data_IF_046559270935
#
_entry.id   IF_046559270935
#
_cell.length_a   1.000
_cell.length_b   1.000
_cell.length_c   1.000
_cell.angle_alpha   90.00
_cell.angle_beta   90.00
_cell.angle_gamma   90.00
#
_symmetry.space_group_name_H-M   'P 1'
#
loop_
_entity.id
_entity.type
_entity.pdbx_description
1 polymer ?
#
# COMPACT_ATOMS: atom_id res chain seq x y z
N UNK A 1 8.10 -24.76 0.21
CA UNK A 1 8.61 -23.66 1.09
C UNK A 1 7.64 -22.99 1.39
N UNK A 2 7.31 -23.60 2.92
CA UNK A 2 6.05 -22.85 3.58
C UNK A 2 6.32 -21.09 3.49
N UNK A 3 5.16 -20.06 3.13
CA UNK A 3 5.49 -18.55 3.16
C UNK A 3 5.89 -18.35 4.79
N UNK A 4 6.83 -17.80 4.86
CA UNK A 4 7.47 -17.58 5.74
C UNK A 4 6.79 -16.08 6.41
N UNK A 5 5.73 -16.45 7.81
CA UNK A 5 5.15 -14.92 8.20
C UNK A 5 6.06 -13.82 8.04
N UNK A 6 5.61 -12.72 7.27
CA UNK A 6 6.31 -11.48 7.33
C UNK A 6 6.21 -10.95 8.77
N UNK A 7 7.40 -10.49 9.20
CA UNK A 7 8.17 -9.58 10.36
C UNK A 7 7.56 -8.40 10.08
N UNK A 8 6.67 -8.10 10.48
CA UNK A 8 6.02 -7.00 10.70
C UNK A 8 6.56 -5.76 11.70
N UNK A 9 7.72 -6.48 12.38
CA UNK A 9 8.64 -5.22 13.07
C UNK A 9 9.87 -4.92 12.22
N UNK A 10 10.19 -5.48 11.62
CA UNK A 10 10.81 -4.94 10.49
C UNK A 10 10.81 -4.18 9.35
N UNK A 11 9.02 -4.14 8.91
CA UNK A 11 8.51 -3.14 7.68
C UNK A 11 8.17 -1.86 8.89
N UNK A 12 7.90 -1.80 10.15
CA UNK A 12 7.96 -0.46 10.86
C UNK A 12 9.19 -0.14 11.25
N UNK A 13 10.29 -0.84 11.13
CA UNK A 13 11.58 0.10 11.17
C UNK A 13 11.90 0.37 9.65
N UNK A 14 11.77 0.03 8.60
CA UNK A 14 11.80 0.15 7.17
C UNK A 14 10.84 1.29 6.95
N UNK A 15 9.56 1.47 7.59
CA UNK A 15 8.40 3.14 7.61
C UNK A 15 9.06 3.72 8.65
N UNK A 16 9.68 3.77 9.28
CA UNK A 16 10.09 4.44 10.45
C UNK A 16 8.80 4.70 10.95
N UNK A 17 7.74 3.84 11.51
CA UNK A 17 6.44 4.35 12.09
C UNK A 17 6.30 2.93 12.88
N UNK A 18 5.81 3.65 14.58
CA UNK A 18 5.51 2.74 15.27
C UNK A 18 3.93 2.42 15.10
N UNK A 19 3.30 1.50 14.66
CA UNK A 19 1.81 1.09 15.13
C UNK A 19 1.37 0.78 16.51
N UNK A 20 0.66 1.52 16.80
CA UNK A 20 0.18 1.94 18.46
C UNK A 20 -0.58 0.67 18.53
N UNK A 21 -1.75 0.40 17.20
CA UNK A 21 -2.29 -1.32 17.02
C UNK A 21 -1.92 -1.69 15.87
N UNK A 22 -0.12 -3.53 16.27
CA UNK A 22 -0.01 -3.89 15.13
C UNK A 22 -1.04 -4.72 14.13
N UNK A 23 -2.37 -4.63 14.72
CA UNK A 23 -3.35 -5.79 14.05
C UNK A 23 -3.48 -5.00 12.55
N UNK A 24 -3.48 -3.50 12.75
CA UNK A 24 -3.65 -2.41 10.90
C UNK A 24 -3.13 -3.03 10.19
N UNK A 25 -1.45 -2.98 10.80
CA UNK A 25 -0.50 -2.84 9.87
C UNK A 25 -0.47 -5.00 9.65
N UNK A 26 -0.54 -5.58 10.14
CA UNK A 26 -0.80 -6.85 9.81
C UNK A 26 -2.28 -6.86 8.85
N UNK A 27 -3.44 -6.44 8.92
CA UNK A 27 -4.20 -6.11 8.11
C UNK A 27 -3.82 -5.71 6.61
N UNK A 28 -3.32 -4.45 6.59
CA UNK A 28 -2.90 -3.78 5.62
C UNK A 28 -1.77 -4.38 4.70
N UNK A 29 -1.09 -5.61 5.04
CA UNK A 29 -0.59 -6.67 4.09
C UNK A 29 -1.38 -7.72 3.67
N UNK A 30 -2.53 -7.70 4.34
CA UNK A 30 -3.45 -8.97 3.82
C UNK A 30 -4.15 -8.68 2.07
N UNK A 31 -3.43 -9.35 1.30
CA UNK A 31 -4.31 -9.09 -0.30
C UNK A 31 -5.42 -10.17 -0.03
N UNK A 32 -6.42 -9.74 -0.94
CA UNK A 32 -7.49 -10.17 -1.05
C UNK A 32 -7.85 -11.97 -1.11
N UNK A 33 -6.41 -12.20 -2.20
CA UNK A 33 -6.44 -13.86 -2.59
C UNK A 33 -6.03 -14.40 -1.59
N UNK A 34 -5.55 -13.71 -0.16
CA UNK A 34 -4.72 -14.82 0.71
C UNK A 34 -6.44 -15.04 2.25
N UNK A 35 -6.96 -14.56 1.44
CA UNK A 35 -8.44 -14.64 2.55
C UNK A 35 -9.01 -16.14 2.15
N UNK A 36 -9.16 -16.54 1.03
CA UNK A 36 -9.55 -17.87 0.85
C UNK A 36 -8.70 -19.40 1.56
N UNK A 37 -7.51 -19.11 1.39
CA UNK A 37 -6.45 -20.09 2.09
C UNK A 37 -6.19 -19.71 3.57
N UNK A 38 -6.34 -18.47 3.95
CA UNK A 38 -6.07 -18.15 5.28
C UNK A 38 -7.32 -17.97 6.05
N UNK A 39 -9.04 -18.42 5.99
CA UNK A 39 -10.25 -17.95 6.36
C UNK A 39 -9.69 -18.20 8.10
N UNK A 40 -9.28 -18.81 8.99
CA UNK A 40 -8.92 -18.89 10.15
C UNK A 40 -8.11 -17.57 11.14
N UNK A 41 -7.38 -17.04 9.53
CA UNK A 41 -6.36 -15.93 10.28
C UNK A 41 -6.50 -14.47 9.99
N UNK A 42 -7.57 -14.23 8.89
CA UNK A 42 -8.02 -12.80 8.08
C UNK A 42 -9.17 -13.18 8.20
N UNK A 43 -9.86 -11.95 8.29
CA UNK A 43 -11.58 -11.50 8.32
C UNK A 43 -11.79 -10.54 7.29
N UNK A 44 -10.55 -9.81 6.83
CA UNK A 44 -10.28 -8.94 6.06
C UNK A 44 -9.46 -8.76 5.14
N UNK A 45 -9.52 -8.31 3.59
CA UNK A 45 -8.45 -7.91 2.82
C UNK A 45 -7.83 -6.19 3.63
N UNK A 46 -7.25 -5.85 2.77
CA UNK A 46 -6.78 -4.42 2.83
C UNK A 46 -7.59 -3.52 2.04
N UNK A 47 -8.35 -3.87 1.41
CA UNK A 47 -9.16 -3.24 -0.01
C UNK A 47 -9.93 -1.77 1.05
N UNK A 48 -10.54 -1.83 2.17
CA UNK A 48 -11.15 -1.00 3.08
C UNK A 48 -9.69 -0.18 3.47
N UNK A 49 -8.50 -0.09 3.47
CA UNK A 49 -7.57 0.47 4.13
C UNK A 49 -7.07 1.19 2.28
N UNK A 50 -7.10 1.05 1.85
CA UNK A 50 -6.67 1.26 0.15
C UNK A 50 -7.58 2.28 0.03
N UNK A 51 -8.85 1.96 0.12
CA UNK A 51 -9.79 3.09 -0.04
C UNK A 51 -9.96 4.39 0.83
N UNK A 52 -9.49 4.06 2.08
CA UNK A 52 -9.17 5.28 2.68
C UNK A 52 -7.62 5.91 2.21
N UNK A 53 -6.85 5.31 1.97
CA UNK A 53 -5.66 5.71 1.55
C UNK A 53 -5.38 6.35 0.95
N UNK A 54 -6.41 5.93 -0.43
CA UNK A 54 -6.54 6.69 -1.49
C UNK A 54 -6.62 8.63 -1.49
N UNK A 55 -8.10 7.94 -0.50
CA UNK A 55 -8.63 9.81 0.11
C UNK A 55 -7.38 10.46 0.71
N UNK A 56 -6.49 9.92 1.97
CA UNK A 56 -5.65 10.68 2.07
C UNK A 56 -4.26 10.82 1.71
N UNK A 57 -3.87 10.55 0.34
CA UNK A 57 -2.84 10.80 -0.17
C UNK A 57 -3.08 12.12 -1.07
N UNK A 58 -4.70 11.68 -1.64
CA UNK A 58 -5.14 12.75 -2.44
C UNK A 58 -5.04 13.90 -1.80
N UNK A 59 -5.72 14.27 -0.38
CA UNK A 59 -5.60 15.42 0.97
C UNK A 59 -4.26 16.08 0.50
N UNK A 60 -3.26 15.15 1.00
CA UNK A 60 -1.85 15.35 1.48
C UNK A 60 -1.57 15.88 -0.04
N UNK A 61 -1.05 15.27 -0.99
CA UNK A 61 -1.07 15.98 -2.42
C UNK A 61 -1.24 17.28 -2.91
N UNK A 62 -2.83 17.34 -2.72
CA UNK A 62 -3.19 18.52 -2.79
C UNK A 62 -2.58 19.63 -1.90
N UNK A 63 -2.74 19.31 -0.87
CA UNK A 63 -2.33 20.46 0.17
C UNK A 63 -0.59 20.44 0.07
N UNK A 64 0.01 19.75 -0.52
CA UNK A 64 1.50 20.08 -0.68
C UNK A 64 1.66 20.73 -2.16
N UNK A 65 0.79 20.54 -2.98
CA UNK A 65 0.80 21.49 -4.48
C UNK A 65 -0.17 22.56 -4.31
N UNK A 66 -0.93 22.74 -3.29
CA UNK A 66 -1.50 24.11 -3.13
C UNK A 66 -0.58 25.36 -2.28
N UNK A 67 0.06 24.69 -1.42
CA UNK A 67 1.22 25.61 -0.75
C UNK A 67 2.30 25.87 -1.33
N UNK A 68 3.03 24.79 -2.23
CA UNK A 68 4.24 24.60 -2.77
C UNK A 68 4.01 25.74 -4.40
N UNK A 69 2.70 25.77 -5.30
CA UNK A 69 2.69 26.35 -6.46
C UNK A 69 1.39 27.54 -6.40
N UNK A 70 1.56 28.55 -5.84
CA UNK A 70 0.30 29.65 -5.24
C UNK A 70 0.22 30.14 -6.46
N UNK A 71 1.00 29.96 -7.71
CA UNK A 71 0.76 30.83 -9.55
C UNK A 71 -0.18 30.03 -9.71
N UNK A 72 -0.10 28.58 -9.86
CA UNK A 72 -0.85 28.04 -10.74
C UNK A 72 -2.98 28.02 -10.55
N UNK A 73 -3.13 27.71 -11.86
CA UNK A 73 -4.55 27.46 -11.75
C UNK A 73 -4.92 26.03 -11.24
N UNK A 74 -6.17 26.21 -10.69
CA UNK A 74 -6.45 24.27 -10.34
C UNK A 74 -6.70 23.66 -11.38
N UNK A 75 -6.68 23.73 -12.77
CA UNK A 75 -6.77 22.53 -13.70
C UNK A 75 -4.55 22.12 -13.90
N UNK A 76 -4.02 23.60 -13.18
CA UNK A 76 -2.43 22.78 -13.60
C UNK A 76 -2.12 22.26 -12.40
N UNK A 77 -2.56 22.02 -11.39
CA UNK A 77 -2.53 21.41 -9.87
C UNK A 77 -3.35 20.03 -9.82
N UNK A 78 -3.99 19.71 -10.78
CA UNK A 78 -5.04 18.77 -10.97
C UNK A 78 -4.11 17.93 -11.85
N UNK A 79 -3.84 18.20 -13.15
CA UNK A 79 -2.93 17.85 -13.80
C UNK A 79 -1.16 16.91 -13.37
N UNK A 80 -0.60 18.24 -12.32
CA UNK A 80 0.60 17.87 -11.43
C UNK A 80 0.26 16.69 -10.60
N UNK A 81 -1.02 16.52 -10.34
CA UNK A 81 -1.66 15.98 -9.15
C UNK A 81 -1.82 14.35 -9.64
N UNK A 82 -2.36 13.85 -11.01
CA UNK A 82 -2.26 12.98 -11.45
C UNK A 82 -1.17 12.31 -11.87
N UNK A 83 -0.06 12.79 -12.54
CA UNK A 83 1.12 12.43 -12.49
C UNK A 83 2.10 12.32 -11.29
N UNK A 84 1.96 12.75 -10.22
CA UNK A 84 2.83 12.58 -9.05
C UNK A 84 1.75 10.97 -8.30
N UNK A 85 0.45 11.63 -8.24
CA UNK A 85 -0.45 10.30 -7.59
C UNK A 85 -0.83 9.42 -8.88
N UNK A 86 0.08 8.07 -8.94
CA UNK A 86 -0.47 7.39 -10.13
C UNK A 86 0.29 6.39 -9.81
N UNK A 87 -0.44 4.95 -10.42
CA UNK A 87 -0.42 3.43 -10.17
C UNK A 87 0.66 3.03 -10.02
N UNK A 88 1.82 3.49 -11.12
CA UNK A 88 3.28 3.50 -11.39
C UNK A 88 4.13 4.01 -10.58
N UNK A 89 3.94 5.33 -9.86
CA UNK A 89 4.87 6.22 -8.73
C UNK A 89 4.66 5.28 -7.57
N UNK A 90 3.53 4.74 -7.26
CA UNK A 90 3.13 4.00 -6.08
C UNK A 90 3.37 2.63 -5.75
N UNK A 91 3.37 2.43 -7.02
CA UNK A 91 4.18 0.69 -7.14
C UNK A 91 5.72 0.93 -7.16
N UNK A 92 6.44 1.89 -7.81
CA UNK A 92 7.74 1.79 -7.60
C UNK A 92 7.96 1.98 -5.76
N UNK A 93 7.51 2.81 -5.33
CA UNK A 93 7.15 3.53 -4.09
C UNK A 93 7.41 2.27 -3.22
N UNK A 94 6.41 1.15 -3.09
CA UNK A 94 6.07 -0.09 -2.53
C UNK A 94 7.20 -0.76 -3.00
N UNK A 95 7.75 -0.76 -4.05
CA UNK A 95 9.19 -1.47 -4.92
C UNK A 95 10.65 -1.33 -3.92
N UNK A 96 10.50 -0.06 -3.86
CA UNK A 96 11.73 0.91 -3.03
C UNK A 96 11.51 0.86 -1.37
N UNK A 97 10.58 0.22 -1.17
CA UNK A 97 10.20 -0.46 0.57
C UNK A 97 10.13 -1.40 0.65
N UNK A 98 10.26 -2.18 -0.36
CA UNK A 98 10.19 -3.90 -0.42
C UNK A 98 8.61 -4.24 0.54
N UNK A 99 7.79 -3.29 -0.38
CA UNK A 99 6.58 -3.94 0.55
C UNK A 99 6.39 -5.42 0.34
N UNK A 100 6.28 -5.94 -0.89
CA UNK A 100 5.90 -6.90 -1.45
C UNK A 100 6.43 -8.38 -0.70
N UNK A 101 7.16 -7.66 0.31
CA UNK A 101 7.76 -9.10 0.91
C UNK A 101 6.98 -9.74 2.11
N UNK A 102 6.40 -8.36 2.31
CA UNK A 102 5.64 -8.14 3.77
C UNK A 102 4.39 -8.89 3.25
N UNK A 103 3.20 -9.03 2.21
CA UNK A 103 2.39 -9.19 1.75
C UNK A 103 2.09 -10.57 2.00
N UNK A 104 0.64 -10.89 2.77
CA UNK A 104 -0.11 -12.12 2.75
C UNK A 104 -0.76 -12.44 0.85
N UNK A 105 -0.31 -13.05 0.42
CA UNK A 105 -1.19 -13.90 -0.68
C UNK A 105 -1.18 -15.58 -0.39
N UNK A 106 -2.19 -15.67 -1.39
CA UNK A 106 -2.49 -17.08 -1.80
C UNK A 106 -1.28 -17.84 -2.39
N UNK A 107 -1.35 -18.88 -2.12
CA UNK A 107 0.08 -19.85 -3.08
C UNK A 107 -0.01 -19.47 -4.40
N UNK A 108 -1.77 -19.50 -4.77
CA UNK A 108 -1.97 -19.38 -6.13
C UNK A 108 -1.28 -18.10 -6.38
N UNK A 109 -1.27 -16.96 -5.77
CA UNK A 109 -1.45 -15.48 -6.43
C UNK A 109 0.46 -15.68 -6.54
N UNK A 110 0.69 -16.04 -5.09
CA UNK A 110 2.43 -15.80 -4.95
C UNK A 110 3.20 -16.50 -6.50
N UNK A 111 2.92 -18.01 -7.28
CA UNK A 111 3.42 -18.63 -8.02
C UNK A 111 3.40 -17.85 -9.48
N UNK A 112 2.62 -16.59 -9.47
CA UNK A 112 2.34 -15.85 -10.95
C UNK A 112 2.64 -14.60 -10.39
N UNK A 113 3.91 -14.31 -9.41
CA UNK A 113 4.83 -13.21 -9.56
C UNK A 113 3.84 -12.04 -8.32
N UNK A 114 2.63 -12.43 -7.88
CA UNK A 114 1.41 -11.36 -7.08
C UNK A 114 2.53 -10.32 -6.12
N UNK A 115 3.90 -11.23 -5.74
CA UNK A 115 4.62 -10.40 -4.67
C UNK A 115 5.39 -8.91 -5.89
N UNK A 116 5.12 -9.10 -6.46
CA UNK A 116 5.94 -7.77 -7.87
C UNK A 116 4.71 -7.09 -8.69
N UNK A 117 3.97 -7.70 -8.70
CA UNK A 117 2.54 -7.40 -9.39
C UNK A 117 1.55 -6.44 -8.27
N UNK A 118 1.17 -6.85 -7.50
CA UNK A 118 0.73 -6.30 -6.19
C UNK A 118 0.99 -5.32 -5.16
N UNK A 119 1.95 -4.85 -5.17
CA UNK A 119 2.37 -3.50 -4.64
C UNK A 119 1.74 -2.66 -5.01
N UNK A 120 1.00 -2.53 -6.14
CA UNK A 120 -0.38 -1.49 -6.05
C UNK A 120 -1.02 -1.60 -5.21
N UNK A 121 -2.13 -2.53 -4.75
CA UNK A 121 -2.69 -3.14 -3.62
C UNK A 121 -2.48 -2.68 -2.31
N UNK A 122 -1.30 -1.94 -2.08
CA UNK A 122 -0.63 -1.23 -0.76
C UNK A 122 -1.48 -0.27 -0.58
N UNK A 123 -1.67 0.66 -1.69
CA UNK A 123 -2.08 2.14 -1.18
C UNK A 123 -3.72 2.21 -2.33
#
# INVERSE_FOLDING_TARGET
MTPQKPDLKELQKVLKVKFKNPSLLDQAMVHRSSLNESRNKFSESNERFEFLGDAALELWSSTVLFSRFPKLAEGELTNIRSLIVRTENLAQVATDLNLGAFLYLSRGEETHGGRSKHQKSLF
#
